data_IF_580058350374
#
_entry.id   IF_580058350374
#
_cell.length_a   1.000
_cell.length_b   1.000
_cell.length_c   1.000
_cell.angle_alpha   90.00
_cell.angle_beta   90.00
_cell.angle_gamma   90.00
#
_symmetry.space_group_name_H-M   'P 1'
#
loop_
_entity.id
_entity.type
_entity.pdbx_description
1 polymer ?
#
# COMPACT_ATOMS: atom_id res chain seq x y z
N UNK A 1 -0.67 -14.13 -10.25
CA UNK A 1 -0.66 -13.03 -9.73
C UNK A 1 -2.06 -12.23 -8.93
N UNK A 2 -3.18 -13.17 -9.37
CA UNK A 2 -4.21 -12.91 -8.90
C UNK A 2 -4.22 -13.70 -7.18
N UNK A 3 -3.91 -14.59 -6.61
CA UNK A 3 -3.43 -15.20 -5.32
C UNK A 3 -3.12 -14.47 -4.68
N UNK A 4 -1.90 -13.39 -5.02
CA UNK A 4 -1.51 -12.61 -3.41
C UNK A 4 -2.33 -11.59 -3.18
N UNK A 5 -3.44 -11.02 -3.99
CA UNK A 5 -4.42 -10.01 -3.14
C UNK A 5 -5.41 -10.77 -2.94
N UNK A 6 -5.61 -10.11 -1.71
CA UNK A 6 -7.26 -10.92 -1.31
C UNK A 6 -8.40 -10.09 -2.08
N UNK A 7 -9.02 -11.37 -2.37
CA UNK A 7 -10.68 -10.59 -2.75
C UNK A 7 -11.40 -9.40 -2.55
N UNK A 8 -11.37 -9.29 -1.28
CA UNK A 8 -12.11 -8.34 -0.91
C UNK A 8 -10.93 -6.64 -1.07
N UNK A 9 -10.03 -7.01 -1.57
CA UNK A 9 -9.41 -5.60 -1.88
C UNK A 9 -10.20 -5.01 -2.94
N UNK A 10 -10.60 -3.94 -2.96
CA UNK A 10 -11.26 -3.04 -3.94
C UNK A 10 -10.56 -2.09 -4.70
N UNK A 11 -9.07 -1.74 -4.12
CA UNK A 11 -8.43 -0.65 -4.12
C UNK A 11 -7.05 -1.11 -5.23
N UNK A 12 -6.82 -0.43 -6.45
CA UNK A 12 -5.14 -0.58 -6.95
C UNK A 12 -5.65 -1.84 -7.48
N UNK A 13 -7.04 -2.87 -7.98
CA UNK A 13 -7.09 -4.08 -8.58
C UNK A 13 -8.19 -3.53 -10.21
N UNK A 14 -7.68 -3.76 -11.36
CA UNK A 14 -8.58 -4.49 -12.73
C UNK A 14 -10.04 -4.73 -12.11
N UNK A 15 -10.77 -3.54 -12.36
CA UNK A 15 -12.25 -3.97 -12.76
C UNK A 15 -12.93 -3.36 -10.86
N UNK A 16 -12.13 -3.05 -9.93
CA UNK A 16 -12.89 -2.69 -8.99
C UNK A 16 -12.41 -1.61 -8.48
N UNK A 17 -13.28 -0.80 -7.62
CA UNK A 17 -13.41 0.46 -7.24
C UNK A 17 -13.38 0.34 -6.06
N UNK A 18 -13.03 1.85 -5.64
CA UNK A 18 -13.67 2.11 -3.75
C UNK A 18 -15.27 2.71 -3.77
N UNK A 19 -15.70 3.10 -5.06
CA UNK A 19 -17.47 3.44 -5.03
C UNK A 19 -18.04 1.19 -4.85
N UNK A 20 -17.53 0.74 -5.56
CA UNK A 20 -18.17 -0.92 -4.91
C UNK A 20 -18.23 -0.96 -3.82
N UNK A 21 -17.28 -0.58 -2.46
CA UNK A 21 -16.93 -0.69 -1.04
C UNK A 21 -17.98 0.66 -0.26
N UNK A 22 -18.29 1.62 -0.93
CA UNK A 22 -18.64 2.65 -0.41
C UNK A 22 -20.31 2.27 -1.25
N UNK A 23 -20.66 1.40 -2.03
CA UNK A 23 -22.23 1.08 -2.48
C UNK A 23 -22.64 -0.57 -1.43
N UNK A 24 -21.89 -0.94 -1.10
CA UNK A 24 -22.00 -2.22 -0.40
C UNK A 24 -22.47 -1.76 1.54
N UNK A 25 -21.59 -0.68 1.49
CA UNK A 25 -21.96 -0.07 3.27
C UNK A 25 -23.02 1.22 2.93
N UNK A 26 -23.22 1.36 1.66
CA UNK A 26 -24.87 2.25 1.77
C UNK A 26 -25.83 0.89 1.92
N UNK A 27 -25.33 0.35 1.37
CA UNK A 27 -26.58 -0.74 0.83
C UNK A 27 -26.75 -1.35 2.09
N UNK A 28 -26.02 -1.88 2.93
CA UNK A 28 -26.06 -2.35 4.56
C UNK A 28 -26.69 -1.81 5.06
N UNK A 29 -26.24 -0.48 5.10
CA UNK A 29 -27.19 0.67 6.00
C UNK A 29 -28.39 0.76 5.69
N UNK A 30 -29.26 0.97 4.84
CA UNK A 30 -30.19 1.20 4.00
C UNK A 30 -30.98 -0.65 4.93
N UNK A 31 -30.33 -1.35 4.58
CA UNK A 31 -30.89 -2.88 5.31
C UNK A 31 -31.24 -2.72 6.55
N UNK A 32 -30.33 -2.09 7.18
CA UNK A 32 -29.91 -2.22 8.56
C UNK A 32 -31.28 -0.87 9.64
N UNK A 33 -31.14 0.10 8.53
CA UNK A 33 -32.23 0.89 9.10
C UNK A 33 -33.85 0.62 8.88
N UNK A 34 -33.75 -0.27 7.61
CA UNK A 34 -34.97 -0.96 7.24
C UNK A 34 -35.64 -2.19 7.96
N UNK A 35 -34.52 -2.33 8.60
CA UNK A 35 -35.00 -3.75 9.33
C UNK A 35 -35.31 -3.05 11.18
N UNK A 36 -34.95 -2.16 11.52
CA UNK A 36 -34.60 -1.20 12.46
C UNK A 36 -33.40 -1.54 13.66
N UNK A 37 -32.56 -2.11 13.10
CA UNK A 37 -31.15 -3.06 13.23
C UNK A 37 -30.31 -2.13 14.09
N UNK A 38 -28.98 -1.97 14.54
CA UNK A 38 -28.14 -1.20 15.05
C UNK A 38 -27.35 -2.05 13.82
N UNK A 39 -25.67 -0.84 13.34
CA UNK A 39 -24.88 -1.70 12.51
C UNK A 39 -24.02 -0.94 13.42
N UNK A 40 -22.80 -1.78 13.38
CA UNK A 40 -21.46 -1.48 14.16
C UNK A 40 -20.33 -1.57 12.77
N UNK A 41 -19.70 -0.19 12.84
CA UNK A 41 -18.62 -0.41 11.58
C UNK A 41 -17.11 -0.43 12.67
N UNK A 42 -16.45 -0.18 12.33
CA UNK A 42 -14.86 -0.29 12.60
C UNK A 42 -14.13 -0.25 10.84
N UNK A 43 -13.44 1.58 10.95
CA UNK A 43 -12.82 1.71 10.26
C UNK A 43 -11.50 1.56 10.67
N UNK A 44 -10.43 0.84 10.24
CA UNK A 44 -9.21 0.59 10.34
C UNK A 44 -7.85 1.09 9.14
N UNK A 45 -7.23 1.75 9.57
CA UNK A 45 -6.27 2.84 8.75
C UNK A 45 -4.79 2.34 9.59
N UNK A 46 -3.93 1.78 8.33
CA UNK A 46 -2.58 1.78 8.93
C UNK A 46 -2.21 3.07 8.83
N UNK A 47 -1.47 3.56 9.94
CA UNK A 47 -0.46 4.59 10.11
C UNK A 47 0.83 4.86 9.35
N UNK A 48 1.46 6.28 8.60
CA UNK A 48 2.19 5.94 7.92
C UNK A 48 2.51 4.57 7.59
N UNK A 49 1.30 4.18 6.42
CA UNK A 49 2.12 2.53 5.96
C UNK A 49 2.89 2.33 4.80
N UNK A 50 3.68 3.76 4.36
CA UNK A 50 4.55 3.72 3.47
C UNK A 50 5.87 4.14 4.14
N UNK A 51 5.49 4.60 4.88
CA UNK A 51 6.75 5.65 5.91
C UNK A 51 7.71 4.29 6.69
N UNK A 52 7.13 3.35 6.98
CA UNK A 52 7.28 2.13 8.05
C UNK A 52 7.98 0.92 7.29
N UNK A 53 7.11 0.54 6.12
CA UNK A 53 7.87 -0.28 5.49
C UNK A 53 9.25 -1.04 6.12
N UNK A 54 9.71 -2.25 6.69
CA UNK A 54 10.69 -2.76 6.89
C UNK A 54 11.08 -3.38 5.83
N UNK A 55 12.18 -3.22 5.43
CA UNK A 55 13.01 -3.44 3.77
C UNK A 55 13.28 -4.39 3.91
N UNK A 56 14.05 -5.05 4.67
CA UNK A 56 14.68 -6.05 4.95
C UNK A 56 14.11 -7.69 4.77
N UNK A 57 12.71 -7.30 5.46
CA UNK A 57 11.16 -8.03 5.53
C UNK A 57 10.65 -7.91 4.23
N UNK A 58 10.46 -6.86 3.37
CA UNK A 58 9.99 -6.68 1.96
C UNK A 58 11.03 -7.61 1.17
N UNK A 59 12.62 -7.49 1.13
CA UNK A 59 13.32 -8.66 -0.05
C UNK A 59 13.03 -9.95 0.50
N UNK A 60 12.91 -10.72 1.78
CA UNK A 60 12.52 -11.63 1.97
C UNK A 60 11.25 -12.38 1.59
N UNK A 61 9.95 -11.31 1.37
CA UNK A 61 8.67 -11.34 0.93
C UNK A 61 8.67 -11.50 -0.69
N UNK A 62 9.35 -10.66 -0.99
CA UNK A 62 9.53 -10.72 -2.62
C UNK A 62 10.59 -11.70 -2.63
N UNK A 63 11.36 -12.61 -2.60
CA UNK A 63 12.40 -13.89 -2.60
C UNK A 63 11.04 -15.03 -2.28
N UNK A 64 10.29 -15.00 -1.54
CA UNK A 64 9.24 -16.16 -0.85
C UNK A 64 8.06 -15.81 -1.76
N UNK A 65 8.15 -15.13 -2.38
CA UNK A 65 7.15 -14.92 -3.60
C UNK A 65 6.82 -14.96 -4.89
N UNK A 66 8.29 -16.00 -5.11
CA UNK A 66 9.37 -16.08 -6.43
C UNK A 66 9.08 -14.95 -6.97
N UNK A 67 9.36 -14.11 -6.63
CA UNK A 67 10.04 -12.85 -7.25
C UNK A 67 11.72 -12.64 -7.20
N UNK A 68 12.22 -13.12 -8.03
CA UNK A 68 13.80 -13.50 -8.22
C UNK A 68 14.36 -12.49 -9.11
N UNK A 69 16.08 -12.65 -9.54
CA UNK A 69 16.25 -12.82 -10.85
C UNK A 69 16.78 -10.97 -11.11
N UNK A 70 16.02 -10.65 -12.52
CA UNK A 70 16.32 -9.11 -12.74
C UNK A 70 15.10 -8.19 -11.75
N UNK A 71 14.13 -9.09 -11.71
CA UNK A 71 12.54 -8.17 -11.20
C UNK A 71 13.18 -7.90 -9.80
N UNK A 72 13.70 -8.71 -8.95
CA UNK A 72 14.60 -8.66 -7.98
C UNK A 72 15.15 -7.33 -7.37
N UNK A 73 16.33 -7.72 -8.69
CA UNK A 73 17.36 -6.57 -8.91
C UNK A 73 16.90 -4.92 -9.14
N UNK A 74 15.83 -5.03 -9.75
CA UNK A 74 15.33 -3.94 -10.40
C UNK A 74 14.66 -3.34 -8.67
N UNK A 75 13.77 -3.68 -8.00
CA UNK A 75 13.22 -3.18 -7.30
C UNK A 75 14.12 -2.81 -5.94
N UNK A 76 14.52 -4.30 -5.82
CA UNK A 76 15.84 -3.93 -4.64
C UNK A 76 16.59 -2.20 -4.37
N UNK A 77 17.36 -2.27 -6.25
CA UNK A 77 18.15 -1.01 -6.05
C UNK A 77 17.49 0.24 -6.63
N UNK A 78 15.83 0.27 -6.50
CA UNK A 78 15.05 1.38 -6.77
C UNK A 78 14.86 1.88 -5.32
N UNK A 79 15.19 1.06 -4.27
CA UNK A 79 15.05 1.13 -2.71
C UNK A 79 16.56 1.04 -1.89
N UNK A 80 17.47 0.84 -2.51
CA UNK A 80 18.71 0.85 -1.93
C UNK A 80 18.81 2.13 -2.12
N UNK A 81 19.62 2.88 -1.00
CA UNK A 81 20.66 4.30 -1.15
C UNK A 81 19.39 5.26 -1.46
N UNK A 82 18.07 5.06 -1.03
CA UNK A 82 17.49 6.84 -1.16
C UNK A 82 17.50 7.48 -0.33
N UNK A 83 18.48 8.91 -1.56
CA UNK A 83 18.30 10.16 -0.73
C UNK A 83 16.98 10.95 -0.99
N UNK A 84 16.53 11.96 0.13
CA UNK A 84 15.76 12.91 0.06
C UNK A 84 16.76 14.47 0.49
N UNK A 85 15.91 15.16 0.01
CA UNK A 85 16.26 16.58 0.45
C UNK A 85 14.93 17.11 0.82
N UNK A 86 15.07 18.37 1.19
CA UNK A 86 14.09 19.62 1.45
C UNK A 86 13.71 20.39 0.87
N UNK A 87 12.55 21.07 -0.13
CA UNK A 87 12.95 22.03 -1.13
C UNK A 87 11.58 23.12 -0.29
N UNK A 88 12.25 24.32 -0.02
CA UNK A 88 11.55 25.40 0.11
C UNK A 88 11.51 27.19 0.13
N UNK A 89 10.80 27.04 -0.74
CA UNK A 89 11.15 28.53 -1.78
C UNK A 89 12.44 28.80 -2.76
N UNK A 90 12.29 27.44 -2.89
CA UNK A 90 13.87 27.54 -4.47
C UNK A 90 15.30 27.31 -3.31
N UNK A 91 15.12 27.51 -2.20
CA UNK A 91 16.16 26.82 -1.23
C UNK A 91 16.26 25.14 -1.07
N UNK A 92 17.14 24.80 -1.28
CA UNK A 92 17.14 23.30 -1.17
C UNK A 92 18.27 22.59 -0.02
N UNK A 93 18.03 21.80 0.75
CA UNK A 93 18.50 21.35 2.09
C UNK A 93 19.87 20.44 1.41
N UNK A 94 21.09 19.99 2.25
CA UNK A 94 21.40 18.45 2.02
C UNK A 94 21.06 17.28 1.97
N UNK A 95 21.53 16.35 1.31
CA UNK A 95 20.89 15.22 1.11
C UNK A 95 21.02 14.28 2.36
N UNK A 96 19.74 13.54 2.68
CA UNK A 96 20.26 12.37 4.09
C UNK A 96 19.43 11.36 3.44
N UNK A 97 19.76 10.00 4.25
CA UNK A 97 19.15 8.97 3.75
C UNK A 97 17.54 8.77 4.22
N UNK A 98 17.09 7.65 3.54
CA UNK A 98 15.89 7.13 3.93
C UNK A 98 16.33 5.88 4.28
N UNK A 99 16.36 4.99 4.99
CA UNK A 99 16.71 3.68 5.15
C UNK A 99 15.58 2.88 5.62
N UNK A 100 14.41 3.18 5.89
CA UNK A 100 13.22 2.75 5.78
C UNK A 100 11.93 3.34 4.93
N UNK A 101 10.87 2.61 4.56
CA UNK A 101 9.82 2.95 4.21
C UNK A 101 10.20 2.74 2.29
N UNK A 102 9.00 2.78 1.80
CA UNK A 102 8.89 2.86 0.41
C UNK A 102 8.17 4.47 -0.12
N UNK A 103 8.69 4.59 -1.68
CA UNK A 103 8.06 5.92 -1.67
C UNK A 103 6.28 6.16 -2.15
N UNK A 104 5.94 7.13 -1.56
CA UNK A 104 4.48 7.22 -2.17
C UNK A 104 4.39 7.33 -3.47
N UNK A 105 2.93 6.87 -4.01
CA UNK A 105 2.04 7.27 -5.52
C UNK A 105 3.26 6.79 -6.47
N UNK A 106 3.98 6.04 -6.17
CA UNK A 106 4.80 5.07 -7.16
C UNK A 106 3.56 3.83 -7.28
N UNK A 107 3.51 3.23 -8.71
CA UNK A 107 2.35 2.30 -8.80
C UNK A 107 3.40 0.65 -7.91
N UNK A 108 4.88 1.07 -8.38
CA UNK A 108 5.41 -0.20 -7.46
C UNK A 108 5.13 -0.52 -5.75
N UNK A 109 5.07 0.85 -5.21
CA UNK A 109 5.39 1.02 -4.03
C UNK A 109 3.79 -0.13 -3.29
N UNK A 110 2.56 0.91 -3.79
CA UNK A 110 1.67 -0.37 -3.49
C UNK A 110 1.49 -1.67 -3.75
N UNK A 111 2.00 -2.06 -4.97
CA UNK A 111 2.30 -3.88 -5.11
C UNK A 111 3.35 -3.95 -3.86
N UNK A 112 4.61 -3.63 -3.38
CA UNK A 112 5.04 -3.79 -2.53
C UNK A 112 4.50 -3.72 -1.04
N UNK A 113 3.64 -2.78 -0.89
CA UNK A 113 2.72 -3.09 0.46
C UNK A 113 1.72 -3.60 0.53
N UNK A 114 1.15 -4.49 -0.57
CA UNK A 114 -0.09 -5.66 -0.86
C UNK A 114 1.50 -7.23 -0.92
N UNK A 115 2.27 -6.79 -0.96
CA UNK A 115 3.10 -8.22 -0.76
C UNK A 115 3.52 -8.12 0.86
N UNK A 116 3.93 -7.38 1.82
CA UNK A 116 4.18 -6.87 2.71
C UNK A 116 3.01 -7.01 3.63
N UNK A 117 1.90 -7.24 3.80
CA UNK A 117 0.69 -7.35 4.80
C UNK A 117 0.82 -9.15 4.46
#
# INVERSE_FOLDING_TARGET
>A
MNSLICENQGVFRKGYSTIDNIFVLHVLISIMKYKRKKLFCAFIDFAKAFDTVWRSGLWSKLLGNEINGKMYNIIYNMHNEIKSRVVYNSEKSEYFSCDIGVRQLENLSLFILFIFK
#
